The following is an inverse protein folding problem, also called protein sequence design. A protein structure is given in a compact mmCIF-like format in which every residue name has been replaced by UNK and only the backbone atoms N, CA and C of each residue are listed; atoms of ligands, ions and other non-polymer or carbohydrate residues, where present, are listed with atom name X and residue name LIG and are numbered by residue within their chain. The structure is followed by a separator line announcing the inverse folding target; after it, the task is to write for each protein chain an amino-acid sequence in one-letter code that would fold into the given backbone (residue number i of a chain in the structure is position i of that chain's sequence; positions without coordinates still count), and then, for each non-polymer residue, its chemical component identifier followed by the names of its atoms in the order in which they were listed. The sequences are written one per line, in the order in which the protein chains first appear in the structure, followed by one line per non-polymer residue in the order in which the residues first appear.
data_IF_023736431682
#
_entry.id   IF_023736431682
#
_cell.length_a   1.000
_cell.length_b   1.000
_cell.length_c   1.000
_cell.angle_alpha   90.00
_cell.angle_beta   90.00
_cell.angle_gamma   90.00
#
_symmetry.space_group_name_H-M   'P 1'
#
loop_
_entity.id
_entity.type
_entity.pdbx_description
1 polymer ?
#
# COMPACT_ATOMS: atom_id res chain seq x y z
N UNK A 1 -30.17 -4.09 -3.97
CA UNK A 1 -28.78 -4.76 -4.07
C UNK A 1 -28.12 -3.92 -3.30
N UNK A 2 -26.81 -3.91 -2.05
CA UNK A 2 -26.72 -2.56 -1.63
C UNK A 2 -25.00 -2.40 -2.70
N UNK A 3 -25.05 -1.17 -2.53
CA UNK A 3 -24.26 -0.36 -3.05
C UNK A 3 -22.63 -0.73 -2.80
N UNK A 4 -21.85 -0.53 -3.15
CA UNK A 4 -20.10 -0.41 -2.59
C UNK A 4 -20.01 0.75 -3.26
N UNK A 5 -19.39 1.65 -1.91
CA UNK A 5 -18.93 2.40 -2.29
C UNK A 5 -17.03 2.49 -1.49
N UNK A 6 -16.67 3.39 -2.43
CA UNK A 6 -14.62 3.10 -2.34
C UNK A 6 -14.28 4.66 -2.12
N UNK A 7 -13.63 4.81 -1.49
CA UNK A 7 -12.83 6.18 -1.38
C UNK A 7 -11.29 5.85 -1.49
N UNK A 8 -10.33 6.55 -3.05
CA UNK A 8 -9.73 6.46 -3.22
C UNK A 8 -9.14 7.86 -2.79
N UNK A 9 -7.79 7.91 -1.74
CA UNK A 9 -7.43 9.15 -0.85
C UNK A 9 -5.90 8.88 -1.39
N UNK A 10 -5.89 10.33 -2.53
CA UNK A 10 -4.63 10.92 -2.88
C UNK A 10 -3.69 11.52 -1.90
N UNK A 11 -2.34 10.91 -1.84
CA UNK A 11 -1.80 11.50 -1.21
C UNK A 11 -0.85 12.30 -1.94
N UNK A 12 -0.35 12.38 -2.97
CA UNK A 12 0.49 13.15 -4.00
C UNK A 12 0.56 14.70 -3.99
N UNK A 13 -0.11 15.58 -3.03
CA UNK A 13 0.02 16.71 -3.00
C UNK A 13 -0.11 17.40 -4.44
N UNK A 14 -1.00 17.19 -5.25
CA UNK A 14 -1.50 17.57 -6.68
C UNK A 14 -0.15 17.36 -7.47
N UNK A 15 0.69 16.51 -7.23
CA UNK A 15 2.00 15.68 -7.98
C UNK A 15 0.87 14.85 -8.76
N UNK A 16 1.24 14.49 -9.87
CA UNK A 16 1.14 13.69 -11.22
C UNK A 16 2.09 12.39 -11.14
N UNK A 17 1.15 11.37 -10.55
CA UNK A 17 1.40 9.97 -10.27
C UNK A 17 1.13 8.77 -10.92
N UNK A 18 2.07 7.91 -11.19
CA UNK A 18 1.74 6.63 -11.99
C UNK A 18 0.69 5.51 -11.24
N UNK A 19 1.51 5.97 -9.84
CA UNK A 19 0.90 4.67 -8.53
C UNK A 19 -0.70 5.07 -8.48
N UNK A 20 -1.25 6.29 -8.85
CA UNK A 20 -2.45 6.81 -8.03
C UNK A 20 -3.41 6.47 -9.64
N UNK A 21 -2.49 6.89 -10.57
CA UNK A 21 -3.36 6.54 -12.18
C UNK A 21 -3.84 4.74 -11.72
N UNK A 22 -2.67 4.14 -11.37
CA UNK A 22 -3.39 2.52 -11.65
C UNK A 22 -3.98 2.11 -10.71
N UNK A 23 -3.96 2.97 -9.03
CA UNK A 23 -4.85 2.63 -8.18
C UNK A 23 -6.40 2.65 -8.88
N UNK A 24 -6.70 4.00 -9.58
CA UNK A 24 -7.73 4.36 -10.41
C UNK A 24 -8.23 2.90 -11.07
N UNK A 25 -7.34 2.63 -12.20
CA UNK A 25 -7.72 1.38 -13.16
C UNK A 25 -8.06 0.37 -12.10
N UNK A 26 -7.10 -0.17 -11.37
CA UNK A 26 -7.13 -1.41 -10.62
C UNK A 26 -9.23 -1.28 -10.00
N UNK A 27 -9.34 -0.27 -9.58
CA UNK A 27 -10.69 -0.22 -8.80
C UNK A 27 -11.76 0.35 -9.94
N UNK A 28 -11.51 0.75 -11.46
CA UNK A 28 -12.50 0.75 -12.23
C UNK A 28 -12.51 -0.44 -12.56
N UNK A 29 -11.62 -1.46 -12.86
CA UNK A 29 -11.73 -2.88 -13.59
C UNK A 29 -12.55 -3.25 -12.83
N UNK A 30 -12.01 -3.37 -11.28
CA UNK A 30 -12.99 -3.78 -10.21
C UNK A 30 -14.56 -3.41 -10.28
N UNK A 31 -14.99 -2.07 -10.67
CA UNK A 31 -16.05 -1.51 -10.61
C UNK A 31 -17.04 -2.28 -11.46
N UNK A 32 -15.89 -2.76 -13.25
CA UNK A 32 -16.49 -2.74 -14.38
C UNK A 32 -16.88 -4.48 -14.58
N UNK A 33 -16.24 -5.26 -13.49
CA UNK A 33 -16.44 -6.74 -13.54
C UNK A 33 -17.28 -7.00 -12.27
N UNK A 34 -18.10 -6.15 -11.60
CA UNK A 34 -18.84 -6.51 -10.76
C UNK A 34 -20.11 -6.29 -10.39
N UNK A 35 -20.93 -7.51 -10.18
CA UNK A 35 -22.54 -7.50 -10.51
C UNK A 35 -23.34 -6.28 -9.94
N UNK A 36 -22.59 -6.08 -8.41
CA UNK A 36 -22.91 -4.65 -7.78
C UNK A 36 -23.11 -3.51 -8.58
N UNK A 37 -23.95 -2.50 -8.22
CA UNK A 37 -23.05 -1.02 -8.27
C UNK A 37 -22.22 -0.65 -7.22
N UNK A 38 -21.20 -0.51 -7.94
CA UNK A 38 -19.88 0.36 -7.31
C UNK A 38 -19.71 1.60 -7.57
N UNK A 39 -19.38 2.89 -6.71
CA UNK A 39 -19.43 3.85 -6.56
C UNK A 39 -17.74 4.46 -6.43
N UNK A 40 -17.38 5.01 -6.86
CA UNK A 40 -15.88 5.66 -6.66
C UNK A 40 -15.73 6.81 -6.49
N UNK A 41 -15.19 7.63 -5.71
CA UNK A 41 -15.14 8.69 -5.60
C UNK A 41 -13.42 9.22 -4.80
N UNK A 42 -12.73 10.30 -5.30
CA UNK A 42 -11.49 10.22 -4.92
C UNK A 42 -11.60 11.68 -4.18
N UNK A 43 -10.57 11.46 -2.95
CA UNK A 43 -10.47 12.97 -2.19
C UNK A 43 -9.00 13.27 -2.31
N UNK A 44 -8.53 14.48 -2.51
CA UNK A 44 -7.41 15.12 -2.31
C UNK A 44 -6.35 15.52 -0.69
N UNK A 45 -6.54 14.71 -0.04
CA UNK A 45 -5.81 14.37 1.11
C UNK A 45 -5.02 15.62 1.65
N UNK A 46 -4.06 15.67 0.85
CA UNK A 46 -2.72 16.86 1.66
C UNK A 46 -2.88 17.80 0.59
N UNK A 47 -3.88 18.09 -0.68
CA UNK A 47 -3.45 18.99 -1.65
C UNK A 47 -4.63 20.13 -1.18
N UNK A 48 -6.07 19.41 -0.77
CA UNK A 48 -7.11 20.23 -0.60
C UNK A 48 -7.61 19.92 0.60
N UNK A 49 -6.89 19.16 1.48
CA UNK A 49 -7.90 19.01 3.24
C UNK A 49 -8.60 17.98 2.79
N UNK A 50 -9.20 17.44 1.79
CA UNK A 50 -10.36 16.65 1.41
C UNK A 50 -10.21 15.05 2.32
N UNK A 51 -11.17 14.72 3.34
CA UNK A 51 -11.66 13.52 3.71
C UNK A 51 -12.45 12.67 3.74
N UNK A 52 -12.85 11.90 3.53
CA UNK A 52 -13.99 11.00 3.51
C UNK A 52 -14.73 10.93 4.79
N UNK A 53 -15.86 11.01 4.76
CA UNK A 53 -17.03 10.25 5.84
C UNK A 53 -16.83 8.91 6.07
N UNK A 54 -16.27 8.43 7.03
CA UNK A 54 -16.11 6.59 6.86
C UNK A 54 -17.51 6.09 7.04
N UNK A 55 -18.91 6.84 7.50
CA UNK A 55 -20.00 6.11 7.26
C UNK A 55 -20.31 6.05 5.55
N UNK A 56 -20.24 6.75 4.93
CA UNK A 56 -20.58 6.80 3.54
C UNK A 56 -19.61 5.54 2.48
N UNK A 57 -18.64 5.29 3.40
CA UNK A 57 -17.57 4.54 2.47
C UNK A 57 -17.15 3.04 3.05
N UNK A 58 -17.60 1.78 1.87
CA UNK A 58 -16.94 0.59 2.89
C UNK A 58 -15.59 0.21 2.54
N UNK A 59 -14.77 0.64 1.04
CA UNK A 59 -13.73 0.30 1.22
C UNK A 59 -12.72 1.58 1.23
N UNK A 60 -11.88 1.88 1.41
CA UNK A 60 -10.86 2.95 1.39
C UNK A 60 -9.47 2.39 1.00
N UNK A 61 -8.79 3.17 -0.29
CA UNK A 61 -7.38 3.17 -0.59
C UNK A 61 -6.52 4.30 -0.61
N UNK A 62 -5.88 4.45 0.48
CA UNK A 62 -5.34 5.33 0.75
C UNK A 62 -3.54 5.37 -0.25
N UNK A 63 -2.94 5.99 -1.22
CA UNK A 63 -2.23 6.22 -2.23
C UNK A 63 -0.41 6.27 -1.50
N UNK A 64 0.42 5.72 -2.25
CA UNK A 64 1.72 6.14 -1.77
C UNK A 64 1.62 8.05 -1.98
N UNK A 65 2.85 8.85 -1.66
CA UNK A 65 2.93 10.23 -1.84
C UNK A 65 4.11 10.55 -2.01
N UNK A 66 4.69 11.40 -2.00
CA UNK A 66 6.05 12.13 -1.65
C UNK A 66 6.23 12.98 -0.39
N UNK A 67 7.54 13.19 0.04
CA UNK A 67 7.69 13.73 1.28
C UNK A 67 8.34 12.96 2.58
N UNK A 68 8.29 13.85 3.38
CA UNK A 68 9.03 12.92 4.98
C UNK A 68 7.49 12.51 5.64
N UNK A 69 7.36 11.43 6.30
CA UNK A 69 5.84 10.57 7.14
C UNK A 69 6.05 11.12 8.39
N UNK A 70 7.11 11.63 8.64
CA UNK A 70 6.94 12.53 10.02
C UNK A 70 6.14 13.71 10.28
N UNK A 71 5.16 14.01 11.10
CA UNK A 71 4.83 15.05 11.33
C UNK A 71 5.64 16.48 11.23
N UNK A 72 4.68 17.45 10.33
CA UNK A 72 5.14 18.72 9.83
C UNK A 72 4.07 19.31 10.20
N UNK A 73 3.19 19.15 11.58
CA UNK A 73 2.44 20.24 11.55
C UNK A 73 1.24 20.69 10.80
N UNK A 74 1.04 20.23 9.34
CA UNK A 74 -0.03 20.53 9.05
C UNK A 74 -1.96 19.82 8.96
N UNK A 75 -2.36 20.43 9.11
CA UNK A 75 -3.52 20.50 9.45
C UNK A 75 -4.67 19.17 8.86
N UNK A 76 -3.63 19.05 7.58
CA UNK A 76 -4.15 17.16 6.70
C UNK A 76 -3.93 15.68 7.58
N UNK A 77 -2.59 16.24 8.20
CA UNK A 77 -2.08 15.03 9.62
C UNK A 77 -3.20 15.09 10.06
N UNK A 78 -3.50 15.51 11.53
CA UNK A 78 -4.40 15.32 11.97
C UNK A 78 -5.74 14.56 12.00
N UNK A 79 -5.93 15.41 10.79
CA UNK A 79 -7.68 14.75 9.96
C UNK A 79 -7.67 13.30 9.49
N UNK A 80 -5.95 13.20 8.76
CA UNK A 80 -5.71 11.78 8.32
C UNK A 80 -5.52 10.76 9.88
N UNK A 81 -4.17 10.97 10.89
CA UNK A 81 -4.49 10.29 11.66
C UNK A 81 -6.05 9.91 12.62
N UNK A 82 -7.27 10.84 12.56
CA UNK A 82 -8.18 10.60 13.10
C UNK A 82 -9.18 9.93 12.29
N UNK A 83 -8.85 9.81 10.61
CA UNK A 83 -9.39 9.16 10.04
C UNK A 83 -8.55 7.60 10.17
N UNK A 84 -7.64 7.17 10.28
CA UNK A 84 -7.28 5.77 10.60
C UNK A 84 -7.60 5.36 11.95
N UNK A 85 -7.72 5.79 13.01
CA UNK A 85 -7.94 6.17 14.14
C UNK A 85 -9.86 5.56 14.08
N UNK A 86 -10.44 6.49 13.46
CA UNK A 86 -11.70 6.47 13.63
C UNK A 86 -12.49 4.85 12.44
N UNK A 87 -11.57 4.39 11.58
CA UNK A 87 -11.78 3.16 11.08
C UNK A 87 -11.36 2.33 11.95
N UNK A 88 -10.57 2.15 12.45
CA UNK A 88 -10.31 1.16 13.21
C UNK A 88 -10.82 0.71 14.86
N UNK A 89 -11.68 2.12 15.14
CA UNK A 89 -12.42 1.81 16.08
C UNK A 89 -13.79 1.48 15.54
N UNK A 90 -14.10 2.08 14.33
CA UNK A 90 -15.37 1.60 14.09
C UNK A 90 -15.71 -0.29 13.38
N UNK A 91 -14.06 -1.04 13.04
CA UNK A 91 -14.09 -2.42 12.80
C UNK A 91 -13.93 -2.67 14.28
N UNK A 92 -13.66 -2.32 15.27
CA UNK A 92 -13.79 -2.87 16.85
C UNK A 92 -15.43 -2.94 17.13
N UNK A 93 -16.08 -2.10 17.17
CA UNK A 93 -17.88 -2.19 17.57
C UNK A 93 -18.68 -2.45 16.64
N UNK A 94 -18.43 -2.54 15.34
CA UNK A 94 -19.49 -2.61 14.51
C UNK A 94 -19.50 -4.24 13.67
N UNK A 95 -20.62 -4.61 13.38
CA UNK A 95 -20.76 -5.56 12.39
C UNK A 95 -20.42 -5.06 11.01
N UNK A 96 -21.07 -4.23 10.60
CA UNK A 96 -20.51 -3.19 8.99
C UNK A 96 -19.16 -2.92 8.95
N UNK A 97 -17.76 -3.87 8.27
CA UNK A 97 -16.12 -3.48 8.21
C UNK A 97 -16.37 -2.64 7.67
N UNK A 98 -15.55 -1.62 7.72
CA UNK A 98 -14.73 -0.78 6.69
C UNK A 98 -13.29 -1.33 6.26
N UNK A 99 -13.32 -1.76 5.36
CA UNK A 99 -11.72 -1.84 4.60
C UNK A 99 -11.13 -0.92 4.29
N UNK A 100 -9.56 -1.25 4.24
CA UNK A 100 -8.83 0.03 4.00
C UNK A 100 -7.31 -0.79 3.88
N UNK A 101 -6.60 -0.26 2.52
CA UNK A 101 -5.59 -0.56 2.26
C UNK A 101 -4.76 0.91 2.06
N UNK A 102 -3.21 0.47 2.59
CA UNK A 102 -2.51 1.58 2.73
C UNK A 102 -0.84 1.71 2.11
N UNK A 103 -0.67 2.32 0.82
CA UNK A 103 0.41 2.11 0.26
C UNK A 103 1.72 2.92 0.30
N UNK A 104 2.97 2.49 0.74
CA UNK A 104 3.92 3.46 1.04
C UNK A 104 4.19 4.25 2.03
N UNK A 105 3.58 5.37 1.54
CA UNK A 105 3.66 6.89 1.99
C UNK A 105 2.31 6.87 3.24
N UNK A 106 1.29 6.23 3.12
CA UNK A 106 0.46 6.19 4.19
C UNK A 106 0.42 4.93 4.63
N UNK A 107 1.10 3.52 4.33
CA UNK A 107 1.64 2.85 5.14
C UNK A 107 2.79 3.50 6.43
N UNK A 108 3.53 3.94 6.27
CA UNK A 108 4.12 4.88 6.84
C UNK A 108 3.73 5.44 8.50
N UNK A 109 2.63 6.56 7.42
CA UNK A 109 1.92 7.21 8.29
C UNK A 109 1.33 6.61 9.67
N UNK A 110 0.53 5.36 9.09
CA UNK A 110 0.05 4.21 9.95
C UNK A 110 0.65 4.09 11.17
N UNK A 111 1.93 3.29 10.46
CA UNK A 111 2.81 2.86 11.49
C UNK A 111 3.53 3.80 12.42
N UNK A 112 3.84 5.10 12.01
CA UNK A 112 4.10 5.81 12.92
C UNK A 112 2.80 6.27 13.99
N UNK A 113 1.51 6.46 13.49
CA UNK A 113 0.77 7.04 14.11
C UNK A 113 0.17 5.81 15.59
N UNK A 114 0.51 4.64 14.95
CA UNK A 114 0.25 3.93 16.09
C UNK A 114 1.15 2.53 16.32
N UNK A 115 2.39 4.03 16.56
CA UNK A 115 3.85 3.72 17.41
C UNK A 115 4.41 2.16 17.00
N UNK A 116 4.54 1.66 15.91
CA UNK A 116 4.68 0.20 15.73
C UNK A 116 6.08 0.14 15.66
N UNK A 117 7.14 0.84 15.40
CA UNK A 117 8.33 0.45 15.43
C UNK A 117 9.17 2.19 14.91
N UNK A 118 10.41 2.23 14.47
CA UNK A 118 11.22 2.89 14.00
C UNK A 118 10.77 3.29 12.39
N UNK A 119 10.08 3.89 12.02
CA UNK A 119 10.18 4.89 10.80
C UNK A 119 11.56 6.06 10.33
N UNK A 120 12.26 5.63 9.76
CA UNK A 120 13.63 6.86 9.53
C UNK A 120 13.98 6.85 8.53
N UNK A 121 14.82 7.67 7.74
CA UNK A 121 15.60 7.84 6.99
C UNK A 121 16.29 6.49 6.29
N UNK A 122 16.21 6.35 4.91
CA UNK A 122 17.16 5.27 4.19
C UNK A 122 18.62 5.98 3.70
N UNK A 123 19.32 5.16 4.28
CA UNK A 123 21.53 5.63 3.69
C UNK A 123 20.93 6.23 2.53
N UNK A 124 20.43 5.53 1.53
CA UNK A 124 20.26 5.75 -0.15
C UNK A 124 18.84 5.77 -0.30
N UNK A 125 18.30 6.25 -1.13
CA UNK A 125 16.52 5.88 -1.55
C UNK A 125 16.59 4.72 -2.64
N UNK A 126 15.71 3.86 -2.22
CA UNK A 126 15.54 2.96 -3.21
C UNK A 126 14.50 3.04 -4.33
N UNK A 127 14.87 2.25 -5.34
CA UNK A 127 13.97 2.68 -6.58
C UNK A 127 13.65 1.18 -7.40
N UNK A 128 12.94 0.74 -8.00
CA UNK A 128 13.28 -0.26 -8.88
C UNK A 128 12.25 -1.97 -8.18
N UNK A 129 12.34 -2.64 -9.15
CA UNK A 129 11.72 -4.39 -9.27
C UNK A 129 12.79 -4.35 -8.34
N UNK A 130 12.03 -4.99 -6.75
CA UNK A 130 12.76 -5.58 -5.82
C UNK A 130 12.13 -6.80 -5.26
N UNK A 131 12.79 -7.39 -4.52
CA UNK A 131 12.49 -8.73 -3.99
C UNK A 131 12.31 -8.21 -2.77
N UNK A 132 10.33 -8.85 -2.56
CA UNK A 132 10.27 -9.07 -0.79
C UNK A 132 10.02 -10.63 -0.71
N UNK A 133 10.17 -10.79 0.58
CA UNK A 133 9.88 -11.95 1.45
C UNK A 133 8.86 -11.75 2.33
N UNK A 134 7.90 -13.15 2.84
CA UNK A 134 6.97 -12.90 3.62
C UNK A 134 7.23 -13.89 4.32
N UNK A 135 6.94 -13.17 5.57
CA UNK A 135 7.04 -14.39 7.02
C UNK A 135 6.39 -15.42 7.32
N UNK A 136 6.47 -15.91 8.12
CA UNK A 136 5.77 -17.02 8.40
C UNK A 136 4.52 -16.88 8.48
N UNK A 137 3.90 -15.65 8.87
CA UNK A 137 2.58 -15.15 8.96
C UNK A 137 2.28 -14.71 7.27
N UNK A 138 3.39 -14.17 6.94
CA UNK A 138 2.84 -13.82 5.34
C UNK A 138 2.79 -15.32 4.31
N UNK A 139 3.42 -16.21 4.79
CA UNK A 139 3.24 -18.02 3.98
C UNK A 139 1.51 -18.01 3.95
N UNK A 140 0.99 -17.36 5.21
CA UNK A 140 -0.65 -17.74 5.74
C UNK A 140 -1.47 -16.62 5.02
N UNK A 141 -1.02 -15.44 4.04
CA UNK A 141 -1.23 -14.46 4.15
C UNK A 141 -2.74 -14.63 2.77
N UNK A 142 -3.92 -14.58 2.77
CA UNK A 142 -4.35 -14.82 1.32
C UNK A 142 -4.44 -13.73 0.32
N UNK A 143 -3.73 -12.63 0.17
CA UNK A 143 -3.51 -11.66 -0.34
C UNK A 143 -2.12 -11.87 -1.41
N UNK A 144 -1.29 -12.65 -0.31
CA UNK A 144 -0.16 -13.04 -0.87
C UNK A 144 -0.06 -14.59 -1.76
N UNK A 145 -1.39 -15.06 -1.64
CA UNK A 145 -1.78 -16.70 -2.26
C UNK A 145 -1.38 -16.79 -3.78
N UNK A 146 -0.61 -17.54 -4.15
CA UNK A 146 0.75 -17.41 -5.51
C UNK A 146 1.15 -16.43 -6.07
N UNK A 147 1.57 -15.67 -4.84
CA UNK A 147 3.12 -15.53 -5.17
C UNK A 147 4.15 -16.10 -4.46
N UNK A 148 5.30 -16.30 -5.02
CA UNK A 148 6.13 -17.04 -4.73
C UNK A 148 7.00 -16.59 -3.39
N UNK A 149 8.00 -17.37 -2.97
CA UNK A 149 8.93 -16.29 -2.36
C UNK A 149 10.32 -16.29 -2.64
N UNK A 150 11.06 -15.42 -3.15
CA UNK A 150 10.63 -13.92 -2.90
C UNK A 150 9.25 -13.76 -4.27
N UNK A 151 8.74 -12.95 -3.32
CA UNK A 151 8.56 -12.27 -4.98
C UNK A 151 8.79 -10.80 -5.40
N UNK A 152 8.17 -10.52 -6.19
CA UNK A 152 8.54 -8.90 -6.73
C UNK A 152 7.42 -7.92 -6.77
N UNK A 153 7.99 -6.66 -6.32
CA UNK A 153 7.01 -5.28 -6.25
C UNK A 153 7.61 -4.19 -6.32
N UNK A 154 7.50 -3.19 -7.06
CA UNK A 154 8.13 -1.69 -7.37
C UNK A 154 8.63 -1.23 -5.68
N UNK A 155 9.20 -0.68 -5.59
CA UNK A 155 9.68 -0.05 -4.35
C UNK A 155 11.07 1.36 -4.80
N UNK A 156 9.94 2.42 -3.79
CA UNK A 156 10.08 3.92 -4.22
C UNK A 156 10.32 4.42 -2.80
N UNK A 157 11.08 4.57 -2.57
CA UNK A 157 11.14 5.11 -1.25
C UNK A 157 12.62 6.18 -0.73
N UNK A 158 12.35 6.60 0.30
CA UNK A 158 13.25 7.53 0.89
C UNK A 158 13.59 7.37 2.41
N UNK A 159 12.07 6.71 2.82
CA UNK A 159 12.27 6.41 4.57
C UNK A 159 12.02 4.73 4.59
N UNK A 160 11.96 4.27 5.46
CA UNK A 160 11.87 2.72 6.06
C UNK A 160 11.64 2.75 7.24
N UNK A 161 11.14 1.49 7.51
CA UNK A 161 10.16 0.98 8.86
C UNK A 161 11.11 -0.13 9.53
N UNK A 162 11.49 0.24 10.27
CA UNK A 162 13.00 -1.04 11.13
C UNK A 162 12.25 -1.03 12.41
N UNK A 163 13.32 -1.97 13.32
CA UNK A 163 12.97 -2.03 14.56
C UNK A 163 11.18 -2.13 15.33
N UNK A 164 10.64 -2.91 14.66
CA UNK A 164 9.33 -3.45 14.80
C UNK A 164 9.05 -3.76 16.63
N UNK A 165 8.23 -2.82 17.24
CA UNK A 165 7.66 -2.95 18.74
C UNK A 165 6.75 -4.55 18.50
N UNK A 166 7.83 -5.42 18.93
CA UNK A 166 6.54 -6.30 18.72
C UNK A 166 5.57 -6.74 19.98
N UNK A 167 6.44 -6.00 20.95
CA UNK A 167 5.27 -5.69 22.29
C UNK A 167 3.61 -5.17 21.76
N UNK A 168 3.59 -3.91 21.03
CA UNK A 168 2.53 -2.86 20.29
C UNK A 168 2.19 -3.74 19.34
N UNK A 169 2.89 -4.39 18.37
CA UNK A 169 2.21 -5.58 17.39
C UNK A 169 0.90 -6.59 18.43
N UNK A 170 1.58 -6.82 19.28
CA UNK A 170 1.03 -8.04 20.07
C UNK A 170 -0.17 -7.45 20.91
N UNK A 171 -0.28 -6.25 21.33
CA UNK A 171 -0.79 -5.46 22.04
C UNK A 171 -2.02 -5.38 20.84
N UNK A 172 -1.74 -4.84 20.04
CA UNK A 172 -3.09 -4.42 18.53
C UNK A 172 -3.71 -5.43 17.97
N UNK A 173 -2.84 -6.58 18.11
CA UNK A 173 -3.30 -7.93 17.46
C UNK A 173 -2.81 -7.49 15.83
N UNK A 174 -1.71 -6.83 15.50
CA UNK A 174 -1.23 -6.57 14.14
C UNK A 174 0.08 -7.72 13.68
N UNK A 175 0.17 -8.07 12.76
CA UNK A 175 1.09 -8.87 12.05
C UNK A 175 2.19 -8.19 10.92
N UNK A 176 3.63 -8.49 11.05
CA UNK A 176 3.80 -8.62 9.86
C UNK A 176 4.08 -9.72 9.26
N UNK A 177 3.57 -9.24 7.67
CA UNK A 177 3.56 -10.35 6.05
C UNK A 177 4.80 -10.14 6.03
N UNK A 178 5.26 -9.23 5.54
CA UNK A 178 6.91 -9.23 4.99
C UNK A 178 7.60 -8.23 4.89
N UNK A 179 9.08 -8.85 4.90
CA UNK A 179 10.33 -7.77 4.82
C UNK A 179 10.85 -7.42 4.03
N UNK A 180 11.86 -7.05 3.99
CA UNK A 180 13.20 -6.89 2.91
C UNK A 180 13.56 -7.66 2.47
N UNK A 181 14.33 -7.70 1.55
CA UNK A 181 15.30 -8.95 0.68
C UNK A 181 16.67 -8.88 2.09
N UNK A 182 17.05 -9.98 2.25
CA UNK A 182 18.88 -10.42 2.81
C UNK A 182 19.61 -9.69 2.01
N UNK A 183 20.50 -9.12 2.90
CA UNK A 183 22.02 -8.77 2.10
C UNK A 183 22.72 -9.01 3.57
N UNK A 184 23.52 -9.92 3.30
CA UNK A 184 24.24 -10.62 4.39
C UNK A 184 25.71 -10.15 4.60
N UNK A 185 25.87 -9.02 3.56
CA UNK A 185 27.49 -8.41 3.89
C UNK A 185 26.95 -7.21 4.63
N UNK A 186 25.64 -6.31 4.63
CA UNK A 186 25.66 -4.73 4.78
C UNK A 186 24.59 -5.50 6.51
N UNK A 187 25.12 -4.83 8.06
CA UNK A 187 24.56 -5.23 9.14
C UNK A 187 23.81 -4.58 9.40
N UNK A 188 22.61 -3.99 8.62
CA UNK A 188 21.20 -3.45 8.68
C UNK A 188 19.99 -4.24 8.66
N UNK A 189 19.13 -3.86 9.63
CA UNK A 189 17.87 -4.23 9.75
C UNK A 189 17.43 -4.24 8.08
N UNK A 190 16.54 -5.59 8.15
CA UNK A 190 15.71 -5.83 7.15
C UNK A 190 14.25 -4.83 7.37
N UNK A 191 13.90 -4.24 6.39
CA UNK A 191 12.59 -3.13 6.68
C UNK A 191 11.36 -3.86 6.44
N UNK A 192 10.29 -3.92 7.49
CA UNK A 192 9.02 -4.17 7.31
C UNK A 192 8.38 -3.64 5.56
N UNK A 193 8.00 -4.41 5.02
CA UNK A 193 7.47 -4.57 3.77
C UNK A 193 5.94 -4.45 3.82
N UNK A 194 5.21 -5.15 4.68
CA UNK A 194 3.86 -5.35 4.78
C UNK A 194 3.42 -5.89 6.23
N UNK A 195 2.13 -5.03 6.45
CA UNK A 195 1.50 -5.52 7.72
C UNK A 195 0.32 -5.77 7.48
N UNK A 196 -0.31 -6.50 8.36
CA UNK A 196 -1.74 -6.54 8.66
C UNK A 196 -2.09 -6.21 9.84
N UNK A 197 -2.63 -4.94 10.44
CA UNK A 197 -3.13 -4.12 11.15
C UNK A 197 -4.53 -4.59 11.63
N UNK A 198 -5.63 -5.33 11.04
CA UNK A 198 -6.76 -5.75 11.42
C UNK A 198 -7.26 -7.07 10.02
N UNK A 199 -8.06 -7.79 9.96
CA UNK A 199 -8.59 -8.45 9.41
C UNK A 199 -9.46 -7.70 7.93
N UNK A 200 -9.35 -6.36 8.20
CA UNK A 200 -10.05 -5.05 7.57
C UNK A 200 -8.93 -3.99 6.59
N UNK A 201 -7.95 -3.80 7.71
CA UNK A 201 -6.43 -3.12 7.28
C UNK A 201 -5.38 -3.77 6.91
N UNK A 202 -5.12 -3.63 5.93
CA UNK A 202 -3.57 -4.19 4.98
C UNK A 202 -3.22 -3.01 4.75
N UNK A 203 -1.47 -2.90 4.50
CA UNK A 203 -0.71 -2.02 4.39
C UNK A 203 0.84 -2.57 3.78
N UNK A 204 1.12 -1.93 2.62
CA UNK A 204 2.45 -2.30 1.90
C UNK A 204 3.45 -1.11 1.86
N UNK A 205 4.75 -1.24 2.22
CA UNK A 205 5.85 -0.33 1.62
C UNK A 205 5.74 -0.16 0.42
N UNK A 206 6.09 -1.18 -0.03
CA UNK A 206 5.75 -1.53 -2.16
C UNK A 206 4.78 -0.95 -2.43
N UNK A 207 4.49 -0.60 -3.90
CA UNK A 207 3.76 -0.27 -4.62
C UNK A 207 2.68 -2.01 -5.54
N UNK A 208 2.09 -2.31 -4.75
CA UNK A 208 1.40 -3.33 -5.15
C UNK A 208 0.69 -2.67 -6.82
N UNK A 209 0.43 -1.69 -6.86
CA UNK A 209 -0.76 -1.50 -8.00
C UNK A 209 0.11 -1.28 -9.13
N UNK A 210 1.50 -0.82 -9.31
CA UNK A 210 2.72 -0.58 -9.93
C UNK A 210 2.21 -1.61 -11.18
N UNK A 211 2.49 -1.22 -12.45
CA UNK A 211 2.48 -1.81 -13.86
C UNK A 211 3.95 -1.57 -14.70
N UNK A 212 4.21 -2.06 -15.62
CA UNK A 212 5.27 -1.95 -16.38
C UNK A 212 5.24 -0.73 -17.32
N UNK A 213 3.93 -0.40 -17.67
CA UNK A 213 3.84 0.53 -18.44
C UNK A 213 4.30 1.81 -17.88
N UNK A 214 4.18 2.74 -16.57
CA UNK A 214 4.32 3.57 -15.47
C UNK A 214 6.06 3.18 -15.48
N UNK A 215 6.45 2.31 -14.43
CA UNK A 215 7.45 1.69 -15.09
C UNK A 215 8.59 2.36 -16.56
N UNK A 216 8.34 1.90 -17.40
CA UNK A 216 8.82 1.95 -18.72
C UNK A 216 8.67 3.66 -18.80
N UNK A 217 7.78 4.02 -18.65
CA UNK A 217 7.33 5.63 -18.54
C UNK A 217 8.29 6.47 -17.35
N UNK A 218 8.66 6.13 -16.92
CA UNK A 218 9.63 6.98 -15.29
C UNK A 218 10.78 6.47 -15.80
N UNK A 219 11.42 5.25 -16.42
CA UNK A 219 12.50 4.49 -17.08
C UNK A 219 13.13 5.81 -18.26
N UNK A 220 12.22 5.98 -19.23
CA UNK A 220 12.88 6.42 -20.38
C UNK A 220 12.65 7.93 -20.18
N UNK A 221 12.27 9.09 -18.96
CA UNK A 221 12.21 10.11 -19.21
C UNK A 221 14.18 10.55 -18.43
N UNK A 222 14.45 10.79 -19.34
CA UNK A 222 16.38 10.94 -19.30
C UNK A 222 16.58 11.35 -18.02
N UNK A 223 15.97 12.54 -17.28
CA UNK A 223 16.52 12.93 -15.88
C UNK A 223 16.57 11.91 -15.30
N UNK A 224 15.33 11.05 -15.04
CA UNK A 224 15.06 9.56 -14.25
C UNK A 224 16.32 8.59 -14.15
N UNK A 225 16.32 8.03 -15.57
CA UNK A 225 17.40 7.20 -15.96
C UNK A 225 18.58 7.72 -15.65
N UNK A 226 18.95 9.04 -15.76
CA UNK A 226 20.57 9.15 -15.60
C UNK A 226 20.96 9.55 -13.96
N UNK A 227 19.67 10.21 -13.03
CA UNK A 227 19.48 9.71 -11.83
C UNK A 227 19.36 8.46 -11.41
N UNK A 228 19.04 7.42 -11.90
CA UNK A 228 18.95 5.91 -11.20
C UNK A 228 20.05 5.47 -11.59
N UNK A 229 20.93 6.09 -12.53
CA UNK A 229 21.96 5.00 -13.03
C UNK A 229 23.18 5.89 -12.11
N UNK A 230 23.17 7.27 -11.81
CA UNK A 230 23.88 8.10 -10.82
C UNK A 230 24.09 7.49 -9.43
N UNK A 231 22.89 7.05 -9.18
CA UNK A 231 22.69 6.35 -7.70
C UNK A 231 22.44 5.24 -7.47
N UNK A 232 22.69 4.32 -8.98
CA UNK A 232 22.26 3.03 -8.44
C UNK A 232 23.20 2.15 -9.46
N UNK A 233 24.20 3.33 -10.33
CA UNK A 233 24.76 2.35 -11.01
C UNK A 233 24.29 1.44 -12.55
N UNK A 234 24.91 1.07 -13.62
CA UNK A 234 24.14 1.19 -14.75
C UNK A 234 23.55 -0.24 -14.41
N UNK A 235 24.13 -1.59 -13.70
CA UNK A 235 23.42 -2.73 -13.69
C UNK A 235 22.13 -2.84 -12.72
N UNK A 236 21.99 -2.12 -11.76
CA UNK A 236 21.10 -1.89 -11.38
C UNK A 236 19.55 -1.22 -12.17
N UNK A 237 20.15 -0.52 -13.45
CA UNK A 237 19.53 0.02 -14.10
C UNK A 237 18.87 -1.19 -15.32
N UNK A 238 19.92 -1.89 -15.62
CA UNK A 238 19.64 -3.22 -16.89
C UNK A 238 19.03 -4.00 -15.88
N UNK A 239 18.78 -4.74 -14.89
CA UNK A 239 18.20 -5.14 -13.57
C UNK A 239 16.54 -4.83 -13.96
N UNK A 240 16.49 -3.73 -13.34
CA UNK A 240 15.38 -3.47 -13.05
C UNK A 240 14.52 -3.50 -14.72
N UNK A 241 15.00 -2.98 -15.58
CA UNK A 241 14.24 -3.18 -17.27
C UNK A 241 13.98 -4.42 -17.27
N UNK A 242 15.00 -5.31 -17.04
CA UNK A 242 14.74 -6.83 -17.42
C UNK A 242 13.68 -7.79 -16.48
N UNK A 243 13.27 -7.06 -15.60
CA UNK A 243 12.32 -7.39 -14.33
C UNK A 243 11.16 -6.43 -14.84
N UNK A 244 10.97 -5.73 -15.84
CA UNK A 244 9.82 -4.85 -15.54
C UNK A 244 8.27 -5.75 -16.42
N UNK A 245 9.36 -6.37 -17.25
CA UNK A 245 8.33 -7.05 -18.35
C UNK A 245 8.15 -8.99 -18.27
N UNK A 246 8.42 -8.99 -17.11
CA UNK A 246 8.41 -10.50 -16.30
C UNK A 246 7.08 -10.58 -15.46
N UNK A 247 6.39 -11.49 -16.87
CA UNK A 247 4.69 -11.64 -15.85
C UNK A 247 5.43 -12.51 -14.37
N UNK A 248 6.19 -13.19 -14.08
CA UNK A 248 6.23 -13.27 -12.60
C UNK A 248 6.26 -12.58 -11.36
N UNK A 249 6.57 -11.41 -12.01
CA UNK A 249 7.07 -10.74 -11.41
C UNK A 249 6.13 -9.10 -10.89
N UNK A 250 6.41 -7.75 -11.01
CA UNK A 250 5.32 -6.75 -10.82
C UNK A 250 4.05 -7.17 -11.71
N UNK A 251 3.87 -7.75 -12.50
CA UNK A 251 2.66 -7.95 -13.06
C UNK A 251 1.71 -9.28 -12.28
N UNK A 252 2.56 -10.01 -12.09
CA UNK A 252 1.46 -10.84 -11.11
C UNK A 252 1.31 -10.00 -9.51
N UNK A 253 2.18 -9.47 -9.67
CA UNK A 253 2.25 -8.66 -7.50
C UNK A 253 0.53 -7.98 -7.54
N UNK A 254 0.89 -6.89 -8.99
CA UNK A 254 -0.20 -6.32 -9.33
C UNK A 254 -1.90 -6.92 -9.79
N UNK A 255 -1.55 -8.31 -10.29
CA UNK A 255 -2.93 -8.89 -10.40
C UNK A 255 -3.53 -9.81 -8.99
N UNK A 256 -2.64 -9.68 -8.22
CA UNK A 256 -2.84 -10.57 -7.21
C UNK A 256 -3.30 -9.63 -6.25
N UNK A 257 -2.51 -8.56 -5.55
CA UNK A 257 -2.89 -8.13 -4.00
C UNK A 257 -3.71 -7.31 -4.03
N UNK A 258 -4.03 -6.43 -4.69
CA UNK A 258 -4.78 -4.79 -4.54
C UNK A 258 -6.23 -5.65 -5.08
N UNK A 259 -6.67 -6.32 -6.11
CA UNK A 259 -7.70 -6.88 -6.70
C UNK A 259 -8.09 -8.12 -5.57
N UNK A 260 -7.19 -9.34 -4.83
CA UNK A 260 -8.08 -9.78 -4.03
C UNK A 260 -8.75 -8.76 -2.47
N UNK A 261 -7.82 -7.82 -2.05
CA UNK A 261 -8.27 -7.44 -1.34
C UNK A 261 -9.80 -6.49 -1.56
N UNK A 262 -9.96 -6.10 -2.45
CA UNK A 262 -11.48 -5.41 -3.24
C UNK A 262 -12.44 -6.82 -3.33
N UNK A 263 -12.00 -7.52 -3.75
CA UNK A 263 -12.85 -8.85 -3.94
C UNK A 263 -13.18 -9.21 -2.60
N UNK A 264 -11.99 -9.78 -1.55
CA UNK A 264 -12.47 -9.87 -0.24
C UNK A 264 -13.18 -9.15 0.50
N UNK A 265 -13.02 -7.80 0.96
CA UNK A 265 -13.66 -6.95 1.12
C UNK A 265 -15.35 -6.89 0.77
N UNK A 266 -15.77 -7.08 -0.99
CA UNK A 266 -17.22 -6.71 -1.85
C UNK A 266 -17.64 -8.52 -0.90
N UNK A 267 -17.07 -9.51 -0.84
CA UNK A 267 -17.79 -10.67 -0.32
C UNK A 267 -18.21 -10.22 1.10
N UNK A 268 -17.24 -9.49 1.89
CA UNK A 268 -17.85 -9.68 3.68
C UNK A 268 -18.95 -8.61 3.29
N UNK A 269 -18.90 -7.46 3.23
CA UNK A 269 -20.14 -6.24 2.78
C UNK A 269 -21.00 -7.02 2.36
N UNK A 270 -21.23 -7.91 1.29
CA UNK A 270 -22.08 -8.70 1.06
C UNK A 270 -22.61 -9.58 2.18
N UNK A 271 -22.02 -10.50 2.23
CA UNK A 271 -22.20 -11.40 3.93
C UNK A 271 -23.26 -10.76 4.54
N UNK A 272 -22.41 -9.71 5.50
CA UNK A 272 -23.19 -8.92 6.48
C UNK A 272 -24.46 -8.73 6.15
N UNK A 273 -24.86 -7.99 4.49
CA UNK A 273 -26.39 -7.68 4.05
C UNK A 273 -27.20 -8.13 4.17
N UNK A 274 -26.56 -9.57 3.83
CA UNK A 274 -28.02 -10.46 3.71
C UNK A 274 -28.00 -11.23 4.71
N UNK A 275 -27.11 -10.80 5.96
CA UNK A 275 -27.28 -11.35 7.60
C UNK A 275 -28.21 -10.42 8.53
N UNK A 276 -28.53 -9.09 7.63
CA UNK A 276 -29.11 -8.15 8.38
C UNK A 276 -30.56 -8.02 7.55
N UNK A 277 -30.80 -8.66 6.55
CA UNK A 277 -32.23 -8.64 5.53
C UNK A 277 -33.07 -9.39 6.32
#
# INVERSE_FOLDING_TARGET
MKDIRIALLDMNNNHVNQGFRNIKEISEAFQQSSEENVIIQTFEVRFKNEMPNIDDFDIFISSGGPGNPHREGLEWEDRYSGFLDAVLEHNQYNEDKKYLFLICHSFQLASIHWKLGNICKRRSYSFGVMPVHKTEEGEQEFLFKNLQDPFYAVDSRAYQFIEPDMDRFDELGMKIMAIEKSRPHINLERAVMAVRFSDEIFGTQFHPEADPQGMIENLKDEKNKTAMIENFGMEKYLETVDRIDDENKIILTRAQILPRFLQSAKKNILKVSESLA
#
